data_IF_533841243250
#
_entry.id   IF_533841243250
#
_cell.length_a   1.000
_cell.length_b   1.000
_cell.length_c   1.000
_cell.angle_alpha   90.00
_cell.angle_beta   90.00
_cell.angle_gamma   90.00
#
_symmetry.space_group_name_H-M   'P 1'
#
loop_
_entity.id
_entity.type
_entity.pdbx_description
1 polymer ?
#
# COMPACT_ATOMS: atom_id res chain seq x y z
N UNK A 1 -23.62 -1.00 -1.71
CA UNK A 1 -24.21 -2.02 -0.73
C UNK A 1 -23.81 -3.50 -1.54
N UNK A 2 -23.26 -4.31 -1.17
CA UNK A 2 -23.52 -5.53 -0.92
C UNK A 2 -24.24 -6.76 -1.00
N UNK A 3 -24.35 -7.79 -1.65
CA UNK A 3 -25.60 -8.35 -1.13
C UNK A 3 -24.24 -10.22 -0.84
N UNK A 4 -24.44 -10.68 0.01
CA UNK A 4 -24.36 -12.31 0.33
C UNK A 4 -24.00 -13.04 -0.92
N UNK A 5 -22.39 -13.27 -0.77
CA UNK A 5 -22.35 -14.60 -2.19
C UNK A 5 -23.12 -15.88 -1.99
N UNK A 6 -23.55 -16.73 -2.79
CA UNK A 6 -24.31 -17.39 -2.96
C UNK A 6 -23.99 -18.55 -1.80
N UNK A 7 -22.74 -19.18 -1.88
CA UNK A 7 -22.30 -20.21 -1.08
C UNK A 7 -22.23 -19.24 0.42
N UNK A 8 -21.93 -18.22 1.13
CA UNK A 8 -22.14 -17.51 1.88
C UNK A 8 -23.62 -17.76 2.56
N UNK A 9 -24.76 -17.12 2.09
CA UNK A 9 -26.39 -17.51 2.01
C UNK A 9 -26.67 -18.86 2.43
N UNK A 10 -26.25 -19.94 1.30
CA UNK A 10 -26.55 -21.44 1.49
C UNK A 10 -25.86 -21.56 2.98
N UNK A 11 -24.67 -21.23 3.32
CA UNK A 11 -23.98 -21.91 4.60
C UNK A 11 -24.64 -21.20 5.82
N UNK A 12 -24.96 -19.94 6.08
CA UNK A 12 -25.46 -18.73 7.00
C UNK A 12 -27.58 -19.22 6.86
N UNK A 13 -28.19 -19.60 5.63
CA UNK A 13 -29.60 -19.68 5.55
C UNK A 13 -30.20 -18.21 6.22
N UNK A 14 -29.22 -17.46 5.67
CA UNK A 14 -29.75 -15.86 5.57
C UNK A 14 -29.09 -15.19 4.43
N UNK A 15 -30.12 -13.74 4.16
CA UNK A 15 -29.56 -12.66 2.84
C UNK A 15 -29.52 -11.35 3.68
N UNK A 16 -28.41 -11.13 3.48
CA UNK A 16 -28.23 -9.50 4.08
C UNK A 16 -27.38 -8.65 3.16
N UNK A 17 -28.07 -7.25 3.03
CA UNK A 17 -27.69 -6.42 2.67
C UNK A 17 -26.64 -5.28 3.04
N UNK A 18 -25.53 -5.22 2.77
CA UNK A 18 -24.79 -3.77 4.07
C UNK A 18 -24.23 -2.82 2.80
N UNK A 19 -24.25 -1.70 3.23
CA UNK A 19 -23.52 -0.44 2.76
C UNK A 19 -21.69 -1.16 3.20
N UNK A 20 -20.97 -1.81 1.78
CA UNK A 20 -19.47 -1.85 1.63
C UNK A 20 -18.61 -0.28 1.21
N UNK A 21 -17.03 -0.70 1.73
CA UNK A 21 -16.65 0.27 1.15
C UNK A 21 -16.33 -0.38 -0.44
N UNK A 22 -16.05 0.34 -0.94
CA UNK A 22 -15.38 0.16 -2.65
C UNK A 22 -14.06 -0.69 -2.25
N UNK A 23 -14.16 -1.64 -3.19
CA UNK A 23 -12.99 -2.92 -3.66
C UNK A 23 -11.18 -1.92 -3.32
N UNK A 24 -11.72 -0.98 -3.96
CA UNK A 24 -10.41 0.15 -4.03
C UNK A 24 -10.04 -0.08 -2.69
N UNK A 25 -10.47 0.83 -2.22
CA UNK A 25 -10.64 1.58 -0.49
C UNK A 25 -10.91 -0.10 0.40
N UNK A 26 -10.96 -1.23 0.10
CA UNK A 26 -10.80 -2.55 1.26
C UNK A 26 -8.89 -2.70 0.63
N UNK A 27 -8.83 -2.88 -0.67
CA UNK A 27 -7.56 -3.17 -0.83
C UNK A 27 -6.41 -1.75 -0.68
N UNK A 28 -7.12 -1.07 -0.35
CA UNK A 28 -5.80 0.73 -0.23
C UNK A 28 -5.34 0.23 1.06
N UNK A 29 -6.39 -0.22 2.48
CA UNK A 29 -6.36 -0.15 3.70
C UNK A 29 -5.42 -1.66 4.17
N UNK A 30 -5.65 -2.44 2.86
CA UNK A 30 -5.23 -4.07 2.96
C UNK A 30 -3.67 -3.65 2.43
N UNK A 31 -3.46 -2.85 1.76
CA UNK A 31 -1.85 -2.53 0.99
C UNK A 31 -1.56 -1.65 2.41
N UNK A 32 -1.54 -1.02 2.99
CA UNK A 32 -1.14 -0.33 4.16
C UNK A 32 -0.22 -1.19 4.95
N UNK A 33 -1.71 -2.24 5.80
CA UNK A 33 -1.45 -2.79 6.55
C UNK A 33 -0.10 -3.93 6.51
N UNK A 34 -0.39 -4.59 5.01
CA UNK A 34 0.57 -5.49 4.59
C UNK A 34 1.93 -4.74 4.38
N UNK A 35 2.09 -3.98 4.10
CA UNK A 35 3.61 -2.90 4.28
C UNK A 35 4.06 -2.48 5.56
N UNK A 36 2.71 -2.74 6.53
CA UNK A 36 3.31 -2.15 8.11
C UNK A 36 3.36 -3.52 8.67
N UNK A 37 2.39 -3.81 9.33
CA UNK A 37 2.42 -4.99 9.85
C UNK A 37 2.90 -6.59 9.53
N UNK A 38 2.76 -6.40 8.17
CA UNK A 38 3.21 -8.02 7.92
C UNK A 38 2.43 -9.21 8.14
N UNK A 39 1.21 -8.59 8.33
CA UNK A 39 0.65 -9.69 9.41
C UNK A 39 0.21 -10.70 8.16
N UNK A 40 0.27 -12.33 8.16
CA UNK A 40 0.04 -13.35 7.08
C UNK A 40 -1.15 -13.46 6.12
N UNK A 41 -2.59 -13.14 7.59
CA UNK A 41 -3.64 -12.49 6.80
C UNK A 41 -3.11 -11.13 6.33
N UNK A 42 -3.36 -10.02 6.28
CA UNK A 42 -3.05 -9.72 5.25
C UNK A 42 -2.20 -9.80 3.67
N UNK A 43 -0.81 -10.83 4.13
CA UNK A 43 -0.50 -10.92 3.16
C UNK A 43 -0.98 -12.31 2.16
N UNK A 44 -1.65 -13.06 2.64
CA UNK A 44 -2.73 -13.86 1.98
C UNK A 44 -3.36 -12.59 1.17
N UNK A 45 -4.83 -11.65 1.77
CA UNK A 45 -5.08 -10.79 1.12
C UNK A 45 -4.76 -10.07 -0.10
N UNK A 46 -3.44 -9.68 0.22
CA UNK A 46 -2.56 -9.27 -0.97
C UNK A 46 -2.18 -10.67 -2.33
N UNK A 47 -2.31 -11.77 -1.93
CA UNK A 47 -1.85 -13.01 -2.37
C UNK A 47 -2.88 -12.77 -3.68
N UNK A 48 -4.45 -12.76 -2.92
CA UNK A 48 -5.64 -13.37 -3.85
C UNK A 48 -5.43 -12.02 -4.50
N UNK A 49 -5.44 -10.64 -4.46
CA UNK A 49 -5.11 -9.07 -4.68
C UNK A 49 -4.39 -9.53 -6.13
N UNK A 50 -3.10 -10.71 -6.18
CA UNK A 50 -2.11 -10.78 -7.58
C UNK A 50 -2.90 -12.04 -8.04
N UNK A 51 -3.39 -12.91 -7.70
CA UNK A 51 -4.44 -13.55 -8.28
C UNK A 51 -5.22 -13.01 -9.31
N UNK A 52 -6.14 -11.95 -9.56
CA UNK A 52 -7.30 -11.95 -9.57
C UNK A 52 -7.23 -10.26 -9.89
N UNK A 53 -6.08 -9.89 -10.72
CA UNK A 53 -5.73 -8.59 -11.67
C UNK A 53 -4.55 -7.81 -10.55
N UNK A 54 -4.13 -7.87 -9.50
CA UNK A 54 -3.27 -7.43 -9.39
C UNK A 54 -3.53 -6.00 -9.02
N UNK A 55 -2.21 -4.91 -8.44
CA UNK A 55 -2.20 -3.39 -8.04
C UNK A 55 -2.95 -2.87 -9.60
N UNK A 56 -4.03 -2.21 -9.46
CA UNK A 56 -4.76 -1.53 -10.22
C UNK A 56 -4.47 -0.04 -9.95
N UNK A 57 -4.64 1.15 -10.95
CA UNK A 57 -4.44 2.15 -10.26
C UNK A 57 -5.35 2.66 -9.74
N UNK A 58 -6.18 2.34 -9.73
CA UNK A 58 -7.79 3.11 -8.84
C UNK A 58 -7.15 2.81 -7.19
N UNK A 59 -6.40 1.12 -7.00
CA UNK A 59 -6.38 0.79 -5.78
C UNK A 59 -5.21 1.12 -5.41
N UNK A 60 -4.07 1.44 -5.96
CA UNK A 60 -3.11 2.09 -6.00
C UNK A 60 -2.98 3.77 -5.71
N UNK A 61 -4.07 4.23 -6.15
CA UNK A 61 -4.68 5.72 -5.70
C UNK A 61 -5.27 5.81 -4.34
N UNK A 62 -6.20 5.10 -4.00
CA UNK A 62 -6.64 4.44 -2.84
C UNK A 62 -5.81 4.07 -1.77
N UNK A 63 -4.59 3.14 -2.10
CA UNK A 63 -3.40 3.10 -1.15
C UNK A 63 -2.97 4.49 -0.90
N UNK A 64 -2.22 5.03 -1.35
CA UNK A 64 -1.65 6.46 -1.78
C UNK A 64 -2.71 7.41 -0.58
N UNK A 65 -3.64 7.77 -0.67
CA UNK A 65 -4.94 8.18 0.41
C UNK A 65 -4.93 7.56 1.81
N UNK A 66 -4.69 6.20 1.69
CA UNK A 66 -4.32 5.43 3.35
C UNK A 66 -3.12 5.19 3.84
N UNK A 67 -2.19 5.55 2.72
CA UNK A 67 -0.93 5.83 3.59
C UNK A 67 -0.77 7.05 3.74
N UNK A 68 -1.26 8.39 3.27
CA UNK A 68 -1.62 9.64 3.67
C UNK A 68 -1.97 9.86 4.97
N UNK A 69 -3.06 9.01 5.23
CA UNK A 69 -3.97 9.12 6.62
C UNK A 69 -3.23 8.06 7.65
N UNK A 70 -2.15 7.20 7.62
CA UNK A 70 -1.45 6.49 8.46
C UNK A 70 -0.51 7.22 9.51
N UNK A 71 -0.31 6.76 10.82
CA UNK A 71 0.30 7.27 11.87
C UNK A 71 2.18 7.46 11.89
N UNK A 72 2.24 6.20 11.05
CA UNK A 72 4.02 5.92 10.72
C UNK A 72 4.31 6.91 9.56
N UNK A 73 5.54 7.06 9.58
CA UNK A 73 6.57 7.71 8.64
C UNK A 73 6.65 7.06 7.16
N UNK A 74 5.35 7.44 6.20
CA UNK A 74 5.79 7.17 4.65
C UNK A 74 6.93 6.49 4.21
N UNK A 75 7.90 6.93 4.70
CA UNK A 75 9.41 6.21 3.74
C UNK A 75 9.32 4.60 4.43
N UNK A 76 9.01 5.01 5.59
CA UNK A 76 9.25 3.71 6.71
C UNK A 76 8.07 2.55 6.12
N UNK A 77 6.74 2.66 6.06
CA UNK A 77 5.66 1.91 5.75
C UNK A 77 6.25 2.01 3.92
N UNK A 78 6.12 2.54 3.28
CA UNK A 78 6.19 2.48 1.25
C UNK A 78 7.80 1.89 1.19
N UNK A 79 8.82 1.75 2.49
CA UNK A 79 9.85 1.15 1.84
C UNK A 79 10.16 -0.21 3.34
N UNK A 80 9.59 -1.12 3.56
CA UNK A 80 9.53 -1.23 5.11
C UNK A 80 10.43 -2.40 5.17
N UNK A 81 11.14 -3.16 6.12
CA UNK A 81 12.15 -3.87 6.42
C UNK A 81 10.94 -5.26 6.90
N UNK A 82 11.79 -6.40 6.26
CA UNK A 82 10.57 -7.71 6.07
C UNK A 82 10.92 -8.42 7.56
N UNK A 83 9.50 -8.44 8.30
CA UNK A 83 9.50 -9.34 9.49
C UNK A 83 9.59 -10.92 9.80
N UNK A 84 9.82 -11.27 10.90
CA UNK A 84 9.70 -12.47 10.80
C UNK A 84 7.86 -12.38 11.28
N UNK A 85 7.66 -13.58 10.94
CA UNK A 85 5.60 -14.33 10.34
C UNK A 85 5.84 -15.36 10.93
N UNK A 86 6.86 -15.95 11.31
CA UNK A 86 6.54 -17.47 11.45
C UNK A 86 5.53 -17.57 12.41
N UNK A 87 5.71 -16.90 13.80
CA UNK A 87 5.17 -17.38 15.21
C UNK A 87 3.59 -17.04 14.99
N UNK A 88 3.58 -15.52 13.83
CA UNK A 88 2.14 -15.27 13.75
C UNK A 88 1.65 -16.17 12.28
N UNK A 89 2.06 -16.77 11.80
CA UNK A 89 1.59 -17.94 10.56
C UNK A 89 0.87 -19.41 11.13
N UNK A 90 1.46 -19.46 12.31
CA UNK A 90 1.73 -20.77 13.43
C UNK A 90 0.33 -20.88 14.14
N UNK A 91 0.34 -19.49 14.53
CA UNK A 91 -0.61 -19.25 16.03
C UNK A 91 -1.97 -18.14 15.40
N UNK A 92 -2.06 -18.20 14.04
CA UNK A 92 -2.57 -17.33 13.69
C UNK A 92 -3.47 -17.07 12.28
N UNK A 93 -2.69 -17.88 11.46
CA UNK A 93 -3.40 -18.45 10.13
C UNK A 93 -3.47 -19.76 9.83
N UNK A 94 -2.47 -20.61 10.08
CA UNK A 94 -2.62 -22.07 10.08
C UNK A 94 -3.88 -22.60 10.54
N UNK A 95 -4.73 -23.22 9.31
CA UNK A 95 -6.37 -23.64 9.51
C UNK A 95 -7.05 -22.39 9.39
N UNK A 96 -6.78 -21.32 9.02
CA UNK A 96 -7.63 -19.93 8.34
C UNK A 96 -8.52 -20.38 7.10
N UNK A 97 -7.45 -20.98 6.27
CA UNK A 97 -8.08 -21.01 5.09
C UNK A 97 -8.74 -22.46 4.48
N UNK A 98 -9.54 -22.15 3.41
CA UNK A 98 -10.17 -23.54 2.87
C UNK A 98 -8.95 -24.14 2.30
N UNK A 99 -8.14 -23.60 1.73
CA UNK A 99 -7.09 -24.91 1.08
C UNK A 99 -5.57 -23.62 1.64
N UNK A 100 -4.73 -25.34 2.44
CA UNK A 100 -3.80 -24.49 3.08
C UNK A 100 -2.77 -24.08 2.19
N UNK A 101 -2.24 -22.98 2.45
CA UNK A 101 -1.29 -22.14 1.97
C UNK A 101 -0.08 -21.74 3.17
N UNK A 102 1.11 -22.13 2.62
CA UNK A 102 2.58 -22.58 2.78
C UNK A 102 3.27 -21.03 2.92
N UNK A 103 4.11 -21.12 4.28
CA UNK A 103 4.45 -19.65 5.00
C UNK A 103 5.68 -19.36 3.55
N UNK A 104 6.52 -19.80 2.80
CA UNK A 104 6.94 -19.64 1.36
C UNK A 104 6.50 -19.17 1.07
N UNK A 105 5.25 -19.09 0.21
CA UNK A 105 4.44 -18.50 -1.22
C UNK A 105 3.43 -16.97 0.13
N UNK A 106 3.30 -16.83 1.31
CA UNK A 106 3.31 -15.74 1.67
C UNK A 106 4.72 -14.98 1.79
N UNK A 107 5.35 -15.51 1.85
CA UNK A 107 7.28 -14.86 1.97
C UNK A 107 7.03 -14.51 0.52
N UNK A 108 7.44 -15.28 -0.75
CA UNK A 108 7.16 -14.45 -1.69
C UNK A 108 6.45 -13.67 -1.84
N UNK A 109 4.83 -13.37 -1.83
CA UNK A 109 3.88 -12.20 -1.85
C UNK A 109 4.46 -11.19 -1.15
N UNK A 110 5.01 -11.12 -0.40
CA UNK A 110 5.66 -10.29 0.67
C UNK A 110 6.86 -9.03 -0.43
N UNK A 111 7.55 -10.41 -0.82
CA UNK A 111 8.47 -9.98 -1.71
C UNK A 111 8.73 -9.02 -2.78
N UNK A 112 7.12 -9.98 -3.35
CA UNK A 112 6.58 -9.54 -4.79
C UNK A 112 5.75 -7.98 -4.50
N UNK A 113 5.34 -7.76 -3.27
CA UNK A 113 4.17 -6.61 -2.88
C UNK A 113 5.31 -5.33 -2.84
N UNK A 114 6.81 -5.80 -2.43
CA UNK A 114 7.65 -4.66 -1.68
C UNK A 114 8.37 -4.08 -2.75
N UNK A 115 8.32 -4.95 -3.94
CA UNK A 115 8.82 -4.32 -5.48
C UNK A 115 8.07 -4.14 -5.97
N UNK A 116 6.95 -4.45 -6.45
CA UNK A 116 5.88 -4.01 -7.48
C UNK A 116 5.09 -2.74 -6.35
N UNK A 117 4.99 -2.71 -5.18
CA UNK A 117 3.87 -1.20 -5.02
C UNK A 117 4.32 0.17 -5.44
N UNK A 118 5.72 0.24 -4.30
CA UNK A 118 6.55 1.26 -5.25
C UNK A 118 7.19 1.77 -6.57
N UNK A 119 7.50 0.32 -7.32
CA UNK A 119 7.02 0.29 -8.58
C UNK A 119 6.27 1.62 -9.55
N UNK A 120 4.81 0.45 -8.81
CA UNK A 120 3.93 1.00 -9.74
C UNK A 120 3.16 2.70 -9.61
N UNK A 121 3.89 2.88 -8.41
CA UNK A 121 3.27 4.35 -8.23
C UNK A 121 3.71 5.47 -9.29
N UNK A 122 2.62 6.04 -9.53
CA UNK A 122 2.60 7.68 -10.81
C UNK A 122 3.21 8.41 -10.30
N UNK A 123 3.64 9.39 -11.69
CA UNK A 123 4.61 10.81 -11.25
C UNK A 123 3.28 11.75 -10.07
N UNK A 124 2.40 11.52 -10.29
CA UNK A 124 1.49 12.09 -9.36
C UNK A 124 1.37 11.68 -8.01
N UNK A 125 1.16 10.50 -8.03
CA UNK A 125 0.84 10.21 -6.81
C UNK A 125 2.66 9.91 -5.64
N UNK A 126 3.58 9.71 -6.21
CA UNK A 126 4.83 10.13 -6.06
C UNK A 126 4.91 11.70 -5.69
N UNK A 127 4.47 12.85 -6.37
CA UNK A 127 4.66 13.71 -5.75
C UNK A 127 3.90 14.55 -5.08
N UNK A 128 2.57 14.08 -5.12
CA UNK A 128 1.72 14.11 -4.28
C UNK A 128 2.59 13.92 -2.61
N UNK A 129 2.50 12.34 -2.59
CA UNK A 129 3.91 12.16 -1.07
C UNK A 129 4.93 12.74 -0.76
N UNK A 130 5.79 13.61 -1.62
CA UNK A 130 6.75 14.54 -1.67
C UNK A 130 6.47 15.99 -1.01
N UNK A 131 5.38 16.30 -1.54
CA UNK A 131 4.64 17.59 -1.24
C UNK A 131 3.82 17.80 0.32
N UNK A 132 3.42 16.28 0.46
CA UNK A 132 2.57 15.74 1.65
C UNK A 132 3.95 15.93 3.12
N UNK A 133 5.07 15.49 2.81
CA UNK A 133 6.34 15.33 3.75
C UNK A 133 6.48 16.43 4.14
N UNK A 134 6.71 17.53 3.08
CA UNK A 134 7.06 18.90 3.33
C UNK A 134 6.16 19.90 3.81
N UNK A 135 4.68 19.43 4.05
CA UNK A 135 3.36 19.89 4.87
C UNK A 135 3.18 20.90 3.64
N UNK A 136 2.84 20.45 2.78
CA UNK A 136 2.55 21.64 1.60
C UNK A 136 1.71 20.59 0.38
N UNK A 137 0.72 20.34 0.70
CA UNK A 137 0.32 19.28 0.06
C UNK A 137 -0.13 19.57 -1.47
N UNK A 138 0.00 19.18 -2.37
CA UNK A 138 -0.43 19.93 -3.37
C UNK A 138 -1.90 18.64 -3.85
N UNK A 139 -2.83 19.39 -3.64
CA UNK A 139 -3.99 18.79 -3.91
C UNK A 139 -4.67 18.35 -5.30
N UNK A 140 -4.10 19.32 -6.08
CA UNK A 140 -4.56 19.08 -7.71
C UNK A 140 -3.44 17.69 -8.07
N UNK A 141 -3.09 17.48 -7.52
CA UNK A 141 -2.24 16.00 -7.65
C UNK A 141 -3.16 14.99 -7.53
N UNK A 142 -4.55 15.25 -7.26
CA UNK A 142 -5.47 14.12 -6.40
C UNK A 142 -7.09 14.83 -6.60
N UNK A 143 -7.88 14.27 -7.79
CA UNK A 143 -8.67 14.24 -7.86
C UNK A 143 -9.95 14.22 -6.66
N UNK A 144 -10.00 13.98 -5.69
CA UNK A 144 -10.36 13.65 -4.32
C UNK A 144 -10.88 15.15 -3.44
N UNK A 145 -12.46 15.37 -4.05
CA UNK A 145 -13.12 16.59 -3.45
C UNK A 145 -12.47 16.50 -1.62
N UNK A 146 -12.93 15.60 -0.81
CA UNK A 146 -12.95 15.89 0.34
C UNK A 146 -11.28 15.37 0.84
N UNK A 147 -10.71 14.91 0.30
CA UNK A 147 -9.42 14.30 0.86
C UNK A 147 -8.65 15.64 1.96
N UNK A 148 -8.66 16.94 1.62
CA UNK A 148 -8.27 17.68 2.52
C UNK A 148 -9.09 17.99 4.08
N UNK A 149 -10.14 17.44 3.82
CA UNK A 149 -11.07 17.15 4.68
C UNK A 149 -10.89 16.29 6.04
N UNK A 150 -9.85 15.40 5.58
CA UNK A 150 -9.85 13.81 6.31
C UNK A 150 -9.03 14.38 7.94
N UNK A 151 -10.15 13.92 8.63
CA UNK A 151 -9.03 14.08 10.16
C UNK A 151 -8.01 13.83 10.09
N UNK A 152 -7.54 12.71 9.61
CA UNK A 152 -6.37 11.98 10.01
C UNK A 152 -5.47 12.77 8.98
N UNK A 153 -5.79 13.10 7.85
CA UNK A 153 -4.74 13.58 7.30
C UNK A 153 -4.15 15.28 7.52
N UNK A 154 -5.25 16.27 8.27
CA UNK A 154 -5.23 17.00 9.31
C UNK A 154 -4.41 17.12 10.16
N UNK A 155 -4.65 16.13 10.90
CA UNK A 155 -3.56 15.83 12.21
C UNK A 155 -2.13 15.78 11.74
N UNK A 156 -2.05 15.08 10.59
CA UNK A 156 -0.55 14.80 9.80
C UNK A 156 -0.02 16.25 9.77
N UNK A 157 -0.91 16.65 8.57
CA UNK A 157 -0.34 18.22 8.78
C UNK A 157 -0.18 19.21 9.76
N UNK A 158 -0.57 19.35 10.88
CA UNK A 158 -0.38 19.74 11.91
C UNK A 158 0.87 19.41 13.07
N UNK A 159 1.16 17.72 12.69
CA UNK A 159 2.36 16.61 13.43
C UNK A 159 3.57 17.58 12.70
N UNK A 160 3.07 17.41 10.99
CA UNK A 160 4.45 17.98 10.45
C UNK A 160 4.93 19.41 10.48
N UNK A 161 3.64 20.32 10.42
CA UNK A 161 4.10 22.03 10.95
C UNK A 161 4.25 22.04 12.46
N UNK A 162 4.46 20.90 13.76
CA UNK A 162 4.73 21.16 14.60
C UNK A 162 6.37 20.66 14.43
N UNK A 163 6.62 19.47 13.62
CA UNK A 163 8.47 19.27 13.70
C UNK A 163 8.70 20.27 12.97
N UNK A 164 8.14 20.69 12.00
CA UNK A 164 8.89 21.63 11.12
C UNK A 164 9.60 22.90 12.01
N UNK A 165 9.19 23.73 12.66
CA UNK A 165 9.45 24.41 14.45
C UNK A 165 9.92 23.60 15.08
N UNK A 166 10.04 22.90 15.72
CA UNK A 166 10.66 22.34 16.42
C UNK A 166 11.73 21.63 16.63
N UNK A 167 11.83 20.51 15.29
CA UNK A 167 13.25 20.19 14.88
C UNK A 167 13.36 20.27 13.38
N UNK A 168 13.82 21.13 12.56
CA UNK A 168 13.65 21.25 11.26
C UNK A 168 14.56 20.63 10.56
N UNK A 169 15.94 19.97 11.11
CA UNK A 169 16.73 19.05 10.59
C UNK A 169 16.21 17.69 10.58
N UNK A 170 14.79 17.15 11.46
CA UNK A 170 14.99 16.08 11.56
C UNK A 170 13.32 15.76 10.08
N UNK A 171 12.95 17.03 10.20
CA UNK A 171 11.50 17.22 9.07
C UNK A 171 12.21 17.31 7.82
N UNK A 172 13.65 17.79 7.39
CA UNK A 172 14.14 17.85 6.54
C UNK A 172 14.69 15.95 6.05
N UNK A 173 15.61 16.00 6.79
CA UNK A 173 15.88 13.87 6.74
C UNK A 173 14.55 13.20 6.64
N UNK A 174 13.21 13.97 6.77
CA UNK A 174 11.75 12.98 6.41
C UNK A 174 11.62 12.91 4.84
N UNK A 175 12.01 14.22 4.79
CA UNK A 175 11.56 14.74 3.07
C UNK A 175 12.68 13.83 2.26
N UNK A 176 13.81 13.84 2.50
CA UNK A 176 15.35 13.58 1.86
C UNK A 176 14.70 11.66 1.82
N UNK A 177 14.66 11.03 3.39
CA UNK A 177 14.77 9.78 3.07
C UNK A 177 13.26 9.60 2.07
N UNK A 178 12.58 10.13 2.04
CA UNK A 178 11.74 9.42 0.95
C UNK A 178 12.16 10.15 -0.73
N UNK A 179 12.67 11.07 -0.54
CA UNK A 179 13.28 11.18 -2.17
C UNK A 179 13.95 10.17 -2.48
N UNK A 180 14.88 9.88 -1.68
CA UNK A 180 16.41 9.27 -1.89
C UNK A 180 15.64 7.21 -2.30
N UNK A 181 14.59 7.35 -1.51
CA UNK A 181 14.15 5.95 -1.71
C UNK A 181 13.36 6.11 -3.41
N UNK A 182 12.38 7.11 -3.29
CA UNK A 182 11.87 6.77 -4.48
C UNK A 182 12.63 7.20 -5.75
N UNK A 183 13.65 7.97 -5.25
CA UNK A 183 14.61 8.05 -6.73
C UNK A 183 15.15 6.44 -6.77
N UNK A 184 15.71 5.42 -5.94
CA UNK A 184 16.46 4.78 -6.31
C UNK A 184 15.38 3.47 -6.89
N UNK A 185 14.20 3.60 -6.79
CA UNK A 185 12.99 2.93 -7.00
C UNK A 185 12.64 3.37 -8.80
N UNK A 186 12.65 4.39 -9.07
CA UNK A 186 12.71 4.80 -10.62
C UNK A 186 13.72 4.09 -11.06
N UNK A 187 15.28 4.39 -11.06
CA UNK A 187 16.25 4.04 -11.43
C UNK A 187 16.38 2.54 -12.12
N UNK A 188 15.74 1.35 -10.84
CA UNK A 188 15.39 0.19 -11.15
C UNK A 188 14.75 -0.13 -12.16
N UNK A 189 13.59 0.48 -12.45
CA UNK A 189 12.33 0.47 -13.74
C UNK A 189 12.79 0.85 -15.07
N UNK A 190 14.20 1.87 -15.12
CA UNK A 190 14.77 2.38 -15.98
C UNK A 190 15.55 1.38 -16.63
N UNK A 191 16.07 0.37 -15.96
CA UNK A 191 17.03 -0.62 -16.53
C UNK A 191 16.72 -1.78 -16.87
N UNK A 192 15.66 -1.93 -16.55
CA UNK A 192 14.83 -3.51 -16.80
C UNK A 192 14.11 -3.40 -18.34
N UNK A 193 13.90 -2.09 -18.10
CA UNK A 193 12.95 -1.78 -19.10
C UNK A 193 13.98 -1.36 -20.57
N UNK A 194 15.42 -1.39 -20.50
CA UNK A 194 16.02 -1.30 -21.19
C UNK A 194 16.64 -2.68 -21.33
N UNK A 195 16.62 -3.76 -20.98
CA UNK A 195 17.57 -4.71 -21.14
C UNK A 195 16.44 -5.59 -21.92
N UNK A 196 15.06 -5.75 -21.97
CA UNK A 196 13.77 -5.63 -22.74
C UNK A 196 13.70 -5.30 -23.98
N UNK A 197 14.20 -4.57 -24.64
CA UNK A 197 14.46 -3.76 -25.89
C UNK A 197 15.73 -4.57 -26.49
N UNK A 198 16.89 -5.01 -26.32
CA UNK A 198 17.82 -5.39 -26.54
C UNK A 198 18.06 -7.14 -27.16
N UNK A 199 16.26 -7.71 -26.60
CA UNK A 199 16.20 -9.09 -27.18
C UNK A 199 15.31 -8.87 -28.08
N UNK A 200 14.10 -7.82 -28.57
CA UNK A 200 13.55 -7.94 -29.44
C UNK A 200 14.13 -7.18 -31.06
N UNK A 201 15.59 -6.78 -30.90
CA UNK A 201 15.95 -6.53 -32.08
C UNK A 201 17.08 -7.72 -32.72
N UNK A 202 16.73 -9.04 -32.17
CA UNK A 202 17.18 -10.33 -32.68
C UNK A 202 16.58 -11.07 -32.93
N UNK A 203 15.46 -11.21 -33.91
CA UNK A 203 15.04 -12.12 -34.48
C UNK A 203 14.20 -11.44 -36.28
#
# INVERSE_FOLDING_TARGET
TAALTAAASDALMADLELPLLSSEDIYGGKLVAAMDRQHPRDLFDVMELFAHGGITPEIRRAFVVYLASHNRTIHEVLFPTPKDIQLAYEGSFVGMTTEPVQLEALLETRGRLFRELPAALDANEREFLRTLVRARPDWSLFDIPHLEGLPAIRWRLQNLGQLSRRQPDRFRALADALDERLGRCSQVNGRESASGEVNARRD
#
